data_IF_812870047470
#
_entry.id   IF_812870047470
#
_cell.length_a   1.000
_cell.length_b   1.000
_cell.length_c   1.000
_cell.angle_alpha   90.00
_cell.angle_beta   90.00
_cell.angle_gamma   90.00
#
_symmetry.space_group_name_H-M   'P 1'
#
loop_
_entity.id
_entity.type
_entity.pdbx_description
1 polymer ?
#
# COMPACT_ATOMS: atom_id res chain seq x y z
N UNK A 1 9.08 8.18 5.49
CA UNK A 1 10.18 7.76 4.54
C UNK A 1 10.02 6.80 3.90
N UNK A 2 10.19 6.36 2.55
CA UNK A 2 9.93 5.38 1.84
C UNK A 2 11.35 4.99 1.73
N UNK A 3 11.18 3.03 2.14
CA UNK A 3 12.84 2.56 1.36
C UNK A 3 12.23 1.03 0.37
N UNK A 4 13.02 0.71 -0.38
CA UNK A 4 12.94 0.08 -1.17
C UNK A 4 13.92 -0.94 -1.13
N UNK A 5 14.06 -2.35 -1.46
CA UNK A 5 15.00 -3.35 -0.53
C UNK A 5 14.96 -4.11 -1.61
N UNK A 6 16.55 -4.29 -2.23
CA UNK A 6 16.72 -5.66 -2.55
C UNK A 6 17.07 -6.93 -1.84
N UNK A 7 17.65 -7.91 -2.88
CA UNK A 7 18.08 -9.13 -2.43
C UNK A 7 19.66 -8.61 -1.98
N UNK A 8 20.59 -9.23 -1.15
CA UNK A 8 21.49 -8.74 -0.29
C UNK A 8 22.64 -7.84 -0.97
N UNK A 9 23.36 -7.08 -0.70
CA UNK A 9 24.43 -6.86 -1.33
C UNK A 9 24.33 -4.95 -2.15
N UNK A 10 23.18 -4.69 -2.41
CA UNK A 10 22.51 -3.45 -2.94
C UNK A 10 22.03 -2.20 -1.75
N UNK A 11 22.19 -0.74 -2.13
CA UNK A 11 21.68 0.16 -1.03
C UNK A 11 20.43 0.22 -1.87
N UNK A 12 18.97 -0.06 -1.11
CA UNK A 12 17.63 0.24 -1.35
C UNK A 12 17.73 1.67 -2.08
N UNK A 13 16.56 1.92 -2.56
CA UNK A 13 16.03 3.51 -3.11
C UNK A 13 15.08 3.93 -2.07
N UNK A 14 15.10 5.33 -1.73
CA UNK A 14 14.19 6.03 -1.06
C UNK A 14 13.70 6.85 -1.97
N UNK A 15 12.37 6.77 -0.94
CA UNK A 15 11.30 8.77 -1.77
C UNK A 15 10.77 9.13 -0.37
N UNK A 16 10.81 10.34 -0.81
CA UNK A 16 10.36 11.05 0.56
C UNK A 16 10.81 12.38 1.02
N UNK A 17 10.60 13.27 1.81
CA UNK A 17 9.37 13.34 3.00
C UNK A 17 7.93 13.01 1.71
N UNK A 18 7.18 11.40 2.07
CA UNK A 18 5.54 11.65 1.37
C UNK A 18 4.45 10.90 2.66
N UNK A 19 4.21 12.07 2.83
CA UNK A 19 2.98 12.12 4.02
C UNK A 19 1.84 11.04 3.39
N UNK A 20 1.29 10.82 2.36
CA UNK A 20 0.08 9.94 1.62
C UNK A 20 1.18 9.16 0.65
N UNK A 21 1.16 8.21 0.62
CA UNK A 21 1.35 7.18 -0.17
C UNK A 21 -0.07 6.70 -0.94
N UNK A 22 -0.29 6.50 -1.91
CA UNK A 22 -1.65 5.52 -2.83
C UNK A 22 -0.91 4.52 -3.09
N UNK A 23 -1.70 3.64 -2.80
CA UNK A 23 -1.41 2.13 -3.21
C UNK A 23 -2.97 1.82 -3.99
N UNK A 24 -2.90 2.01 -5.25
CA UNK A 24 -3.67 1.77 -6.35
C UNK A 24 -3.68 0.72 -7.41
N UNK A 25 -4.21 -0.44 -7.64
CA UNK A 25 -3.98 -1.51 -8.68
C UNK A 25 -2.83 -1.85 -7.80
N UNK A 26 -2.37 -2.51 -8.88
CA UNK A 26 -0.47 -2.70 -9.08
C UNK A 26 0.31 -1.16 -9.07
N UNK A 27 0.02 0.06 -9.01
CA UNK A 27 0.49 0.50 -9.07
C UNK A 27 0.68 1.91 -7.76
N UNK A 28 1.91 2.10 -7.16
CA UNK A 28 2.52 3.60 -6.21
C UNK A 28 2.27 4.61 -6.63
N UNK A 29 1.61 5.77 -5.89
CA UNK A 29 1.62 6.98 -6.41
C UNK A 29 1.83 7.82 -5.24
N UNK A 30 2.20 9.14 -5.30
CA UNK A 30 2.28 10.48 -4.58
C UNK A 30 1.28 10.89 -4.50
N UNK A 31 0.14 11.01 -5.35
CA UNK A 31 -0.99 10.89 -4.84
C UNK A 31 -2.33 10.85 -6.24
N UNK A 32 -3.84 11.42 -6.01
CA UNK A 32 -4.68 10.40 -6.86
C UNK A 32 -4.23 10.48 -8.40
N UNK A 33 -3.31 11.24 -9.14
CA UNK A 33 -3.21 11.38 -10.25
C UNK A 33 -1.99 11.92 -10.49
N UNK A 34 -0.95 11.62 -9.20
CA UNK A 34 0.45 12.45 -9.62
C UNK A 34 1.02 10.74 -10.32
N UNK A 35 2.34 11.07 -10.00
CA UNK A 35 3.69 10.50 -10.61
C UNK A 35 3.39 8.92 -9.80
N UNK A 36 3.70 8.11 -11.36
CA UNK A 36 3.92 6.60 -10.24
C UNK A 36 4.99 6.56 -10.01
N UNK A 37 5.12 5.80 -8.84
CA UNK A 37 6.92 6.16 -8.18
C UNK A 37 6.98 4.52 -8.51
N UNK A 38 6.46 3.22 -8.49
CA UNK A 38 6.06 2.23 -8.43
C UNK A 38 5.41 1.03 -9.00
N UNK A 39 5.46 -0.06 -9.81
CA UNK A 39 4.67 -0.44 -10.25
C UNK A 39 4.69 -2.53 -9.72
N UNK A 40 4.08 -2.82 -9.46
CA UNK A 40 4.30 -4.09 -8.56
C UNK A 40 3.71 -5.20 -10.30
N UNK A 41 4.65 -5.83 -10.09
CA UNK A 41 4.58 -6.95 -11.08
C UNK A 41 5.42 -8.02 -11.20
N UNK A 42 4.87 -9.56 -11.42
CA UNK A 42 5.73 -10.73 -10.63
C UNK A 42 5.93 -10.67 -9.59
N UNK A 43 5.55 -10.16 -7.99
CA UNK A 43 5.59 -10.43 -6.99
C UNK A 43 6.91 -9.26 -6.61
N UNK A 44 7.24 -8.41 -7.45
CA UNK A 44 8.29 -7.67 -7.13
C UNK A 44 7.90 -6.01 -7.56
N UNK A 45 8.82 -5.32 -6.81
CA UNK A 45 8.69 -3.60 -7.22
C UNK A 45 9.43 -3.40 -8.06
N UNK A 46 8.94 -2.69 -9.35
CA UNK A 46 9.52 -2.58 -10.24
C UNK A 46 9.77 -0.47 -10.32
N UNK A 47 10.75 -0.01 -10.60
CA UNK A 47 11.30 1.35 -10.18
C UNK A 47 12.17 1.45 -11.41
N UNK A 48 11.64 1.96 -12.51
CA UNK A 48 13.31 3.03 -13.64
C UNK A 48 13.91 1.90 -14.29
N UNK A 49 13.00 0.38 -13.86
CA UNK A 49 13.39 -0.90 -15.01
C UNK A 49 14.05 -1.81 -13.82
N UNK A 50 14.23 -1.35 -12.61
CA UNK A 50 14.91 -2.37 -11.35
C UNK A 50 14.00 -2.91 -10.82
N UNK A 51 13.84 -3.79 -10.22
CA UNK A 51 13.05 -4.44 -9.34
C UNK A 51 13.66 -4.84 -8.02
N UNK A 52 12.61 -4.59 -6.77
CA UNK A 52 12.74 -4.74 -5.37
C UNK A 52 11.88 -5.50 -4.60
N UNK A 53 12.52 -6.33 -3.87
CA UNK A 53 11.39 -7.35 -2.98
C UNK A 53 10.46 -6.68 -2.40
N UNK A 54 10.41 -5.68 -1.51
CA UNK A 54 10.08 -5.15 -0.30
C UNK A 54 10.18 -3.41 -0.30
N UNK A 55 9.41 -3.04 0.01
CA UNK A 55 8.78 -1.63 0.47
C UNK A 55 8.88 -1.59 2.33
N UNK A 56 9.31 -0.53 2.54
CA UNK A 56 9.52 -0.38 4.44
C UNK A 56 8.70 1.36 4.46
N UNK A 57 7.87 1.57 5.07
CA UNK A 57 7.25 3.25 5.44
C UNK A 57 7.98 3.50 6.59
N UNK A 58 8.74 3.98 7.29
CA UNK A 58 9.71 4.26 8.26
C UNK A 58 8.52 5.61 8.75
N UNK A 59 8.04 5.07 10.64
CA UNK A 59 7.72 5.93 11.35
C UNK A 59 6.07 5.40 11.51
N UNK A 60 5.23 6.18 12.29
CA UNK A 60 3.89 5.67 12.94
C UNK A 60 3.32 6.05 11.19
N UNK A 61 1.98 4.78 11.23
CA UNK A 61 1.69 5.41 9.98
C UNK A 61 -0.15 4.89 10.19
N UNK A 62 -0.89 5.33 9.40
CA UNK A 62 -2.57 5.40 9.16
C UNK A 62 -2.62 4.74 7.69
N UNK A 63 -3.44 3.70 7.81
CA UNK A 63 -4.39 3.41 6.23
C UNK A 63 -5.75 4.03 5.98
N UNK A 64 -6.07 4.52 5.32
CA UNK A 64 -7.29 4.81 4.54
C UNK A 64 -8.04 4.03 3.48
N UNK A 65 -9.08 3.46 3.42
CA UNK A 65 -9.56 2.71 2.31
C UNK A 65 -11.13 3.53 1.76
N UNK A 66 -10.87 3.07 0.58
CA UNK A 66 -11.85 4.09 -0.04
C UNK A 66 -12.92 3.29 -0.89
N UNK A 67 -14.45 2.85 -0.50
CA UNK A 67 -14.86 1.94 -1.06
C UNK A 67 -15.05 2.43 -2.35
N UNK A 68 -15.43 1.96 -3.62
CA UNK A 68 -15.20 2.21 -4.65
C UNK A 68 -16.85 2.09 -5.18
N UNK A 69 -17.94 1.18 -4.66
CA UNK A 69 -19.06 1.20 -4.60
C UNK A 69 -19.59 0.73 -2.92
N UNK A 70 -21.15 1.22 -2.80
CA UNK A 70 -21.50 0.08 -1.60
C UNK A 70 -21.08 -0.94 -1.78
N UNK A 71 -20.54 -1.43 -0.27
CA UNK A 71 -19.65 -3.02 -0.48
C UNK A 71 -21.13 -3.62 0.70
N UNK A 72 -21.86 -5.18 0.05
CA UNK A 72 -22.94 -5.29 1.10
C UNK A 72 -22.25 -5.90 2.14
N UNK A 73 -21.34 -6.26 2.12
CA UNK A 73 -20.64 -6.96 3.57
C UNK A 73 -20.05 -5.72 4.83
N UNK A 74 -20.29 -4.21 3.90
CA UNK A 74 -19.97 -3.19 4.65
C UNK A 74 -21.03 -2.50 4.59
N UNK A 75 -22.14 -3.02 5.39
CA UNK A 75 -23.36 -2.34 5.92
C UNK A 75 -24.45 -1.14 5.03
N UNK A 76 -25.33 -0.71 4.75
CA UNK A 76 -25.60 0.21 3.95
C UNK A 76 -25.50 1.60 4.50
N UNK A 77 -24.68 2.01 6.11
CA UNK A 77 -24.62 2.73 6.57
C UNK A 77 -23.17 3.58 6.03
N UNK A 78 -22.18 2.60 5.56
CA UNK A 78 -20.67 3.35 5.19
C UNK A 78 -20.48 4.08 3.80
N UNK A 79 -21.15 4.93 3.47
CA UNK A 79 -20.34 5.70 2.26
C UNK A 79 -19.17 6.42 2.88
N UNK A 80 -17.73 5.85 2.77
CA UNK A 80 -16.73 6.87 2.60
C UNK A 80 -15.28 6.60 3.96
N UNK A 81 -14.55 6.02 3.17
CA UNK A 81 -13.64 5.89 3.97
C UNK A 81 -13.06 5.51 5.92
N UNK A 82 -12.69 4.27 5.86
CA UNK A 82 -12.17 3.35 7.00
C UNK A 82 -10.86 3.69 7.20
N UNK A 83 -10.79 4.08 8.71
CA UNK A 83 -9.31 4.48 8.84
C UNK A 83 -8.30 3.19 9.81
N UNK A 84 -7.23 2.96 9.64
CA UNK A 84 -6.90 1.48 10.78
C UNK A 84 -5.31 2.90 11.28
N UNK A 85 -4.82 2.08 11.98
CA UNK A 85 -3.91 2.60 12.88
C UNK A 85 -4.40 3.35 14.38
N UNK A 86 -3.53 3.99 14.78
CA UNK A 86 -2.09 4.11 14.20
C UNK A 86 -0.78 2.87 14.09
N UNK A 87 -0.21 2.51 13.45
CA UNK A 87 0.89 1.28 13.38
C UNK A 87 1.99 1.60 13.71
N UNK A 88 3.07 1.38 14.05
CA UNK A 88 4.46 1.86 14.39
C UNK A 88 5.12 1.39 13.11
N UNK A 89 4.71 0.49 12.46
CA UNK A 89 5.51 -0.07 10.98
C UNK A 89 4.56 -0.82 10.21
N UNK A 90 4.73 -0.09 8.74
CA UNK A 90 3.92 -0.69 7.36
C UNK A 90 5.11 -0.82 6.74
N UNK A 91 5.08 -2.08 6.37
CA UNK A 91 5.49 -2.72 4.68
C UNK A 91 4.75 -3.73 3.81
N UNK A 92 5.58 -3.91 2.81
CA UNK A 92 4.50 -4.54 1.15
C UNK A 92 6.00 -5.29 1.04
N UNK A 93 6.07 -6.75 0.58
CA UNK A 93 6.24 -7.62 0.06
C UNK A 93 5.26 -8.65 -0.84
N UNK A 94 5.39 -8.65 -2.08
CA UNK A 94 5.01 -10.07 -2.74
C UNK A 94 3.54 -9.73 -2.61
N UNK A 95 3.30 -8.54 -2.85
CA UNK A 95 1.97 -8.09 -2.90
C UNK A 95 0.91 -8.54 -1.49
N UNK A 96 1.25 -8.41 -0.74
CA UNK A 96 1.20 -8.57 0.91
C UNK A 96 1.45 -6.96 1.26
N UNK A 97 0.51 -6.55 1.73
CA UNK A 97 0.59 -5.15 2.61
C UNK A 97 0.75 -6.16 4.37
N UNK A 98 1.90 -5.29 5.14
CA UNK A 98 1.84 -5.27 6.82
C UNK A 98 1.52 -4.48 7.57
N UNK A 99 0.88 -4.92 8.27
CA UNK A 99 0.65 -3.84 9.41
C UNK A 99 1.64 -4.15 11.07
N UNK A 100 2.81 -3.67 11.22
CA UNK A 100 3.06 -4.02 12.76
C UNK A 100 3.77 -5.40 12.47
N UNK A 101 4.03 -6.38 11.46
CA UNK A 101 4.19 -7.40 10.88
C UNK A 101 3.13 -8.54 10.79
N UNK A 102 1.83 -7.78 10.73
CA UNK A 102 1.13 -8.65 10.22
C UNK A 102 0.17 -8.37 9.35
N UNK A 103 -0.77 -10.03 8.55
CA UNK A 103 -1.11 -9.81 7.40
C UNK A 103 -2.25 -8.20 7.64
N UNK A 104 -2.11 -7.69 6.57
CA UNK A 104 -3.15 -6.53 6.65
C UNK A 104 -4.35 -6.40 5.00
N UNK A 105 -3.23 -6.84 4.26
CA UNK A 105 -3.93 -6.92 2.48
C UNK A 105 -3.30 -7.61 1.67
N UNK A 106 -3.66 -8.03 0.93
CA UNK A 106 -2.88 -9.10 -0.40
C UNK A 106 -3.68 -8.56 -1.73
N UNK A 107 -2.76 -8.07 -2.65
CA UNK A 107 -2.66 -8.23 -3.94
C UNK A 107 -3.44 -9.04 -4.94
N UNK A 108 -4.34 -9.02 -5.45
CA UNK A 108 -4.66 -10.30 -6.45
C UNK A 108 -4.23 -9.90 -7.99
N UNK A 109 -3.53 -10.11 -8.45
CA UNK A 109 -2.64 -9.96 -10.07
C UNK A 109 -3.67 -10.31 -10.91
N UNK A 110 -4.51 -10.88 -11.04
CA UNK A 110 -5.95 -11.50 -11.91
C UNK A 110 -6.80 -10.63 -12.04
N UNK A 111 -7.08 -9.81 -10.93
CA UNK A 111 -8.29 -8.83 -10.57
C UNK A 111 -7.93 -7.60 -10.78
N UNK A 112 -6.62 -7.05 -10.30
CA UNK A 112 -6.11 -5.90 -9.96
C UNK A 112 -6.57 -5.13 -8.72
N UNK A 113 -7.11 -6.24 -7.72
CA UNK A 113 -7.55 -5.63 -6.42
C UNK A 113 -7.05 -5.68 -5.38
N UNK A 114 -6.78 -5.12 -4.63
CA UNK A 114 -6.70 -5.40 -2.85
C UNK A 114 -7.74 -5.95 -2.01
N UNK A 115 -7.20 -6.95 -1.55
CA UNK A 115 -8.21 -8.10 -0.62
C UNK A 115 -8.14 -7.15 0.75
N UNK A 116 -8.93 -6.71 1.60
CA UNK A 116 -8.36 -6.08 2.97
C UNK A 116 -9.47 -6.78 3.75
N UNK A 117 -8.08 -7.88 4.61
CA UNK A 117 -8.34 -8.87 5.48
C UNK A 117 -9.80 -8.84 6.18
N UNK A 118 -9.88 -7.61 7.13
CA UNK A 118 -10.61 -6.74 8.62
C UNK A 118 -12.05 -6.76 7.61
N UNK A 119 -11.72 -6.20 6.71
CA UNK A 119 -12.69 -5.58 6.17
C UNK A 119 -13.66 -6.73 5.16
N UNK A 120 -12.96 -8.04 4.72
CA UNK A 120 -13.20 -8.84 3.95
C UNK A 120 -14.05 -8.54 2.68
N UNK A 121 -13.13 -7.57 2.04
CA UNK A 121 -13.60 -6.84 0.74
C UNK A 121 -12.56 -6.59 0.32
N UNK A 122 -12.81 -6.50 -1.44
CA UNK A 122 -11.80 -6.27 -2.04
C UNK A 122 -11.81 -4.67 -3.21
N UNK A 123 -10.94 -4.11 -3.15
CA UNK A 123 -11.10 -2.32 -3.02
C UNK A 123 -9.33 -2.29 -4.60
N UNK A 124 -9.77 -1.37 -5.07
CA UNK A 124 -9.05 -0.69 -6.10
C UNK A 124 -7.47 -0.17 -5.37
N UNK A 125 -7.38 0.08 -4.51
CA UNK A 125 -6.65 0.69 -3.39
C UNK A 125 -6.99 1.60 -2.05
N UNK A 126 -5.90 1.60 -1.79
CA UNK A 126 -6.24 2.62 -0.36
C UNK A 126 -4.95 3.53 0.13
N UNK A 127 -4.34 4.33 1.11
CA UNK A 127 -3.72 5.63 1.28
C UNK A 127 -2.78 4.63 2.78
N UNK A 128 -1.80 4.81 2.50
CA UNK A 128 -1.01 4.99 3.62
C UNK A 128 -0.79 6.27 3.57
N UNK A 129 -0.97 6.53 5.43
CA UNK A 129 -0.42 8.39 5.72
C UNK A 129 0.30 7.99 6.57
N UNK A 130 1.85 8.99 6.56
CA UNK A 130 2.75 8.69 7.63
C UNK A 130 2.80 10.37 8.62
N UNK A 131 2.36 9.79 9.66
CA UNK A 131 2.63 11.23 10.39
C UNK A 131 3.85 11.70 10.47
N UNK A 132 5.00 11.50 9.68
CA UNK A 132 6.31 11.98 9.69
C UNK A 132 6.16 13.51 8.92
N UNK A 133 5.73 14.39 9.53
CA UNK A 133 6.18 15.72 9.18
C UNK A 133 7.44 16.50 9.40
#
# INVERSE_FOLDING_TARGET
MLVFGHTAGEPGVRFGPLPRLHVMRDVLRESPDGRVLARHDNHQWVIEGKTYFRLDVTGPVHIEFQAAAPNPAIGADAPGRRFFGPYSHYSMAAGIAYVDRQFFASFAETTCLWHCIELRGNYEGFVVVSDSA
#
